data_IF_647311635091
#
_entry.id   IF_647311635091
#
_cell.length_a   1.000
_cell.length_b   1.000
_cell.length_c   1.000
_cell.angle_alpha   90.00
_cell.angle_beta   90.00
_cell.angle_gamma   90.00
#
_symmetry.space_group_name_H-M   'P 1'
#
loop_
_entity.id
_entity.type
_entity.pdbx_description
1 polymer ?
#
# COMPACT_ATOMS: atom_id res chain seq x y z
N UNK A 1 6.13 -15.31 -13.54
CA UNK A 1 6.40 -15.57 -11.86
C UNK A 1 7.43 -15.73 -11.26
N UNK A 2 8.26 -16.87 -12.34
CA UNK A 2 9.78 -17.19 -11.78
C UNK A 2 10.73 -15.92 -11.25
N UNK A 3 10.49 -14.85 -12.32
CA UNK A 3 10.96 -13.31 -11.92
C UNK A 3 10.40 -12.63 -10.75
N UNK A 4 9.21 -12.90 -10.85
CA UNK A 4 8.61 -12.26 -9.65
C UNK A 4 9.20 -12.90 -8.16
N UNK A 5 9.32 -14.14 -8.12
CA UNK A 5 10.32 -14.90 -7.05
C UNK A 5 11.18 -14.46 -7.00
N UNK A 6 12.55 -14.18 -7.72
CA UNK A 6 13.62 -13.99 -7.65
C UNK A 6 14.01 -12.55 -7.24
N UNK A 7 12.87 -11.69 -7.93
CA UNK A 7 13.03 -10.63 -7.42
C UNK A 7 12.55 -9.88 -6.24
N UNK A 8 12.08 -10.79 -5.74
CA UNK A 8 11.30 -10.74 -4.09
C UNK A 8 12.63 -11.69 -2.89
N UNK A 9 12.91 -12.57 -3.63
CA UNK A 9 14.30 -13.46 -3.03
C UNK A 9 14.96 -12.32 -2.92
N UNK A 10 15.66 -11.30 -3.72
CA UNK A 10 16.94 -10.35 -3.64
C UNK A 10 16.62 -9.40 -3.03
N UNK A 11 14.99 -8.47 -2.72
CA UNK A 11 14.60 -8.00 -1.88
C UNK A 11 14.68 -8.12 -0.80
N UNK A 12 14.24 -9.01 -0.14
CA UNK A 12 13.95 -9.68 1.28
C UNK A 12 15.78 -10.34 1.64
N UNK A 13 16.36 -10.71 0.78
CA UNK A 13 17.38 -10.99 1.18
C UNK A 13 18.41 -9.37 1.15
N UNK A 14 18.25 -8.56 1.18
CA UNK A 14 18.27 -6.86 1.49
C UNK A 14 18.13 -6.99 3.02
N UNK A 15 16.53 -6.67 2.79
CA UNK A 15 15.67 -6.29 4.43
C UNK A 15 16.40 -7.11 5.20
N UNK A 16 16.83 -8.83 5.17
CA UNK A 16 17.40 -9.68 6.37
C UNK A 16 18.86 -8.95 6.30
N UNK A 17 19.28 -8.57 5.61
CA UNK A 17 20.76 -7.55 5.73
C UNK A 17 20.77 -6.85 6.32
N UNK A 18 19.26 -5.82 6.44
CA UNK A 18 19.53 -4.74 7.09
C UNK A 18 18.89 -4.46 8.15
N UNK A 19 18.69 -6.23 8.86
CA UNK A 19 17.83 -6.64 10.19
C UNK A 19 16.27 -6.21 10.35
N UNK A 20 16.01 -5.94 9.18
CA UNK A 20 14.38 -6.19 9.05
C UNK A 20 13.67 -7.31 9.16
N UNK A 21 12.67 -6.98 10.37
CA UNK A 21 12.28 -8.70 10.70
C UNK A 21 10.76 -8.84 9.87
N UNK A 22 10.06 -7.87 9.46
CA UNK A 22 8.89 -7.50 8.86
C UNK A 22 8.38 -6.85 7.89
N UNK A 23 8.04 -7.25 6.37
CA UNK A 23 7.71 -6.47 5.64
C UNK A 23 6.33 -5.86 5.63
N UNK A 24 6.14 -5.13 4.81
CA UNK A 24 4.54 -4.52 4.46
C UNK A 24 5.07 -4.56 2.87
N UNK A 25 4.74 -5.31 1.84
CA UNK A 25 5.02 -5.23 0.54
C UNK A 25 3.89 -4.97 -0.12
N UNK A 26 4.37 -4.26 -1.42
CA UNK A 26 3.68 -3.75 -2.65
C UNK A 26 3.73 -3.89 -4.01
N UNK A 27 2.93 -4.97 -4.21
CA UNK A 27 3.65 -5.64 -5.34
C UNK A 27 2.78 -5.09 -6.89
N UNK A 28 3.64 -5.23 -7.72
CA UNK A 28 3.37 -4.89 -8.97
C UNK A 28 3.98 -5.51 -9.83
N UNK A 29 3.04 -6.47 -11.13
CA UNK A 29 3.79 -7.54 -12.09
C UNK A 29 2.94 -7.66 -12.47
N UNK A 30 2.38 -6.23 -13.78
CA UNK A 30 1.49 -6.41 -14.95
C UNK A 30 1.64 -7.63 -16.17
N UNK A 31 2.60 -8.28 -15.93
CA UNK A 31 2.73 -9.69 -16.58
C UNK A 31 2.34 -10.83 -15.96
N UNK A 32 2.25 -10.48 -14.72
CA UNK A 32 1.96 -11.86 -14.28
C UNK A 32 1.37 -11.76 -12.58
N UNK A 33 -0.10 -11.31 -12.72
CA UNK A 33 -0.91 -10.92 -12.00
C UNK A 33 -1.04 -12.15 -10.35
N UNK A 34 -2.22 -13.19 -11.77
CA UNK A 34 -2.78 -13.97 -10.85
C UNK A 34 -0.96 -14.69 -10.43
N UNK A 35 -1.65 -15.47 -8.95
CA UNK A 35 0.16 -16.06 -8.04
C UNK A 35 1.08 -15.46 -7.93
N UNK A 36 1.11 -14.08 -8.49
CA UNK A 36 2.33 -13.47 -7.79
C UNK A 36 2.53 -13.51 -6.32
N UNK A 37 1.76 -13.06 -5.55
CA UNK A 37 1.80 -12.94 -4.25
C UNK A 37 1.84 -14.46 -3.63
N UNK A 38 1.69 -15.61 -4.07
CA UNK A 38 2.37 -16.68 -3.75
C UNK A 38 3.77 -17.01 -3.88
N UNK A 39 4.40 -16.38 -4.84
CA UNK A 39 5.89 -16.47 -5.48
C UNK A 39 6.45 -15.36 -4.16
N UNK A 40 5.64 -14.35 -3.79
CA UNK A 40 6.49 -13.81 -3.27
C UNK A 40 6.59 -14.63 -1.39
N UNK A 41 5.50 -14.80 -1.28
CA UNK A 41 5.32 -15.44 -0.15
C UNK A 41 6.11 -16.56 0.15
N UNK A 42 6.34 -17.73 -0.80
CA UNK A 42 7.53 -18.47 -0.74
C UNK A 42 9.05 -18.04 -0.53
N UNK A 43 8.97 -16.76 -1.49
CA UNK A 43 10.29 -16.41 -0.92
C UNK A 43 10.90 -15.84 0.13
N UNK A 44 9.91 -15.00 0.77
CA UNK A 44 9.43 -15.00 2.32
C UNK A 44 9.68 -16.02 2.98
N UNK A 45 9.46 -17.00 2.86
CA UNK A 45 9.39 -18.48 3.54
C UNK A 45 11.00 -18.98 3.52
N UNK A 46 11.77 -18.57 2.31
CA UNK A 46 12.65 -19.09 2.60
C UNK A 46 13.63 -18.67 3.40
N UNK A 47 13.56 -17.40 3.08
CA UNK A 47 14.58 -16.27 4.05
C UNK A 47 13.87 -15.94 5.76
N UNK A 48 13.12 -17.12 6.25
CA UNK A 48 12.44 -16.78 7.61
C UNK A 48 11.27 -15.65 7.73
N UNK A 49 11.63 -15.03 6.88
CA UNK A 49 10.91 -13.09 6.54
C UNK A 49 9.49 -13.19 7.25
N UNK A 50 8.85 -12.53 7.85
CA UNK A 50 7.60 -12.03 8.29
C UNK A 50 6.87 -11.14 7.43
N UNK A 51 6.43 -11.24 6.29
CA UNK A 51 5.39 -10.48 4.97
C UNK A 51 4.21 -10.07 5.50
N UNK A 52 3.47 -9.04 4.89
CA UNK A 52 2.29 -8.85 4.90
C UNK A 52 2.21 -8.43 3.37
N UNK A 53 1.42 -8.73 2.53
CA UNK A 53 1.69 -9.13 1.05
C UNK A 53 0.39 -7.95 0.65
N UNK A 54 0.50 -7.38 -0.39
CA UNK A 54 -0.65 -7.09 -1.48
C UNK A 54 -0.38 -6.42 -3.02
N UNK A 55 -1.00 -6.91 -3.63
CA UNK A 55 -0.89 -6.46 -4.96
C UNK A 55 -1.34 -5.21 -5.48
N UNK A 56 -0.54 -4.31 -6.46
CA UNK A 56 -1.09 -3.14 -6.52
C UNK A 56 -2.54 -3.05 -7.37
N UNK A 57 -4.11 -2.82 -7.06
CA UNK A 57 -4.74 -2.23 -8.15
C UNK A 57 -4.60 -0.96 -8.64
N UNK A 58 -4.96 -1.01 -10.34
CA UNK A 58 -5.08 0.26 -10.92
C UNK A 58 -6.05 -0.12 -12.26
N UNK A 59 -6.65 1.11 -12.45
CA UNK A 59 -7.47 1.20 -13.46
C UNK A 59 -6.51 1.67 -15.02
N UNK A 60 -5.22 1.38 -14.84
CA UNK A 60 -4.34 2.08 -15.85
C UNK A 60 -4.09 1.01 -16.88
N UNK A 61 -4.37 -0.37 -16.72
CA UNK A 61 -4.55 -1.91 -17.61
C UNK A 61 -5.43 -2.33 -18.03
N UNK A 62 -6.91 -1.87 -17.39
CA UNK A 62 -7.81 -1.83 -18.07
C UNK A 62 -8.47 -3.00 -17.22
N UNK A 63 -9.90 -2.80 -17.12
CA UNK A 63 -11.01 -3.39 -16.66
C UNK A 63 -10.81 -5.39 -15.85
N UNK A 64 -10.04 -6.04 -17.25
CA UNK A 64 -9.52 -7.07 -17.03
C UNK A 64 -8.47 -7.51 -15.60
N UNK A 65 -7.39 -6.87 -16.09
CA UNK A 65 -6.52 -6.59 -14.91
C UNK A 65 -6.69 -6.50 -13.50
N UNK A 66 -7.72 -4.87 -13.34
CA UNK A 66 -7.80 -4.42 -12.67
C UNK A 66 -8.71 -5.58 -11.87
N UNK A 67 -9.54 -6.48 -12.34
CA UNK A 67 -10.23 -7.44 -11.64
C UNK A 67 -9.32 -8.55 -11.14
N UNK A 68 -8.25 -9.14 -12.25
CA UNK A 68 -7.46 -9.90 -11.73
C UNK A 68 -6.65 -9.72 -10.18
N UNK A 69 -6.20 -8.46 -10.10
CA UNK A 69 -5.50 -7.61 -9.26
C UNK A 69 -6.16 -7.44 -8.08
N UNK A 70 -7.68 -7.72 -8.07
CA UNK A 70 -8.09 -7.42 -6.92
C UNK A 70 -8.46 -9.06 -6.32
N UNK A 71 -9.14 -9.98 -7.18
CA UNK A 71 -9.22 -11.44 -6.96
C UNK A 71 -7.77 -11.80 -6.36
N UNK A 72 -6.44 -11.68 -6.81
CA UNK A 72 -5.27 -11.89 -6.35
C UNK A 72 -4.88 -11.47 -4.85
N UNK A 73 -5.47 -10.24 -4.50
CA UNK A 73 -5.33 -9.50 -3.13
C UNK A 73 -6.04 -10.67 -2.00
N UNK A 74 -7.64 -10.71 -2.79
CA UNK A 74 -9.00 -11.93 -2.10
C UNK A 74 -8.10 -13.19 -1.72
N UNK A 75 -7.83 -13.81 -2.90
CA UNK A 75 -7.03 -15.07 -2.75
C UNK A 75 -6.00 -14.99 -2.04
N UNK A 76 -5.15 -14.21 -1.59
CA UNK A 76 -4.24 -14.04 -0.38
C UNK A 76 -4.09 -13.65 0.58
N UNK A 77 -5.12 -12.99 1.01
CA UNK A 77 -5.57 -12.41 2.08
C UNK A 77 -6.03 -13.70 3.12
N UNK A 78 -7.20 -14.62 2.09
CA UNK A 78 -7.88 -15.88 2.56
C UNK A 78 -6.62 -17.42 2.52
N UNK A 79 -5.50 -17.52 1.73
CA UNK A 79 -4.71 -18.20 1.82
C UNK A 79 -3.78 -17.72 3.17
N UNK A 80 -3.70 -16.54 3.49
CA UNK A 80 -2.44 -16.14 4.95
C UNK A 80 -3.41 -16.49 5.88
N UNK A 81 -4.58 -16.09 6.07
CA UNK A 81 -5.89 -15.90 7.22
C UNK A 81 -5.68 -17.76 7.15
N UNK A 82 -5.37 -18.83 6.50
CA UNK A 82 -6.13 -20.44 6.63
C UNK A 82 -4.64 -20.83 7.18
N UNK A 83 -3.37 -20.47 6.99
CA UNK A 83 -2.47 -20.59 7.53
C UNK A 83 -2.17 -20.33 9.30
N UNK A 84 -2.37 -19.24 9.48
CA UNK A 84 -2.73 -19.05 10.95
C UNK A 84 -1.17 -18.80 11.25
N UNK A 85 -0.26 -18.57 11.03
CA UNK A 85 1.45 -19.58 11.79
C UNK A 85 1.71 -17.72 11.85
N UNK A 86 1.27 -16.37 12.02
CA UNK A 86 1.72 -15.54 12.13
C UNK A 86 2.54 -14.47 10.96
N UNK A 87 3.11 -15.40 10.26
CA UNK A 87 4.45 -15.21 9.28
C UNK A 87 3.57 -14.37 8.23
N UNK A 88 2.66 -14.91 7.68
CA UNK A 88 1.89 -14.05 6.36
C UNK A 88 0.72 -13.58 6.84
N UNK A 89 0.31 -12.04 6.37
CA UNK A 89 -0.67 -11.32 6.43
C UNK A 89 -0.86 -11.04 4.99
N UNK A 90 -2.34 -10.50 4.41
CA UNK A 90 -2.33 -10.04 3.45
C UNK A 90 -3.23 -8.79 3.52
N UNK A 91 -3.31 -8.12 2.56
CA UNK A 91 -4.14 -6.27 2.29
C UNK A 91 -4.75 -6.28 1.02
N UNK A 92 -5.76 -5.42 0.72
CA UNK A 92 -5.98 -4.49 -0.47
C UNK A 92 -5.24 -3.57 -0.51
N UNK A 93 -4.13 -3.95 -1.85
CA UNK A 93 -2.97 -3.17 -2.35
C UNK A 93 -4.21 -2.16 -3.52
N UNK A 94 -3.71 -0.86 -3.34
CA UNK A 94 -4.06 -0.31 -4.18
C UNK A 94 -3.37 0.92 -4.73
N UNK A 95 -3.13 1.39 -6.40
CA UNK A 95 -2.45 2.42 -6.04
C UNK A 95 -2.20 3.41 -5.84
N UNK A 96 -2.93 4.49 -6.71
CA UNK A 96 -3.15 6.12 -5.78
C UNK A 96 -4.53 6.43 -6.15
N UNK A 97 -4.60 7.47 -5.28
CA UNK A 97 -6.49 8.08 -5.88
C UNK A 97 -6.54 8.35 -7.32
N UNK A 98 -5.50 9.05 -7.98
CA UNK A 98 -5.61 9.75 -9.42
C UNK A 98 -5.72 8.69 -10.14
N UNK A 99 -5.39 7.17 -9.99
CA UNK A 99 -5.28 5.86 -10.91
C UNK A 99 -6.79 4.78 -10.40
N UNK A 100 -7.30 5.21 -10.05
CA UNK A 100 -8.66 4.80 -9.31
C UNK A 100 -9.90 5.27 -9.46
N UNK A 101 -10.55 4.72 -9.99
CA UNK A 101 -11.85 5.33 -10.30
C UNK A 101 -13.00 5.16 -8.82
N UNK A 102 -13.80 5.73 -8.32
CA UNK A 102 -15.10 5.41 -7.35
C UNK A 102 -15.47 3.96 -7.19
N UNK A 103 -15.73 3.38 -8.78
CA UNK A 103 -15.95 2.20 -9.03
C UNK A 103 -15.47 0.90 -8.83
N UNK A 104 -13.83 1.43 -9.00
CA UNK A 104 -12.78 0.40 -8.65
C UNK A 104 -12.99 0.59 -6.96
N UNK A 105 -12.59 1.56 -5.94
CA UNK A 105 -12.12 1.55 -4.93
C UNK A 105 -13.85 1.01 -3.99
N UNK A 106 -15.52 0.78 -4.86
CA UNK A 106 -16.04 0.15 -4.04
C UNK A 106 -15.64 -1.18 -4.12
N UNK A 107 -15.49 -1.17 -5.40
CA UNK A 107 -15.47 -2.68 -6.14
C UNK A 107 -14.48 -3.56 -4.85
N UNK A 108 -13.12 -2.83 -4.79
CA UNK A 108 -11.96 -2.83 -3.69
C UNK A 108 -12.77 -3.16 -2.22
N UNK A 109 -13.49 -2.48 -1.87
CA UNK A 109 -14.26 -2.19 -0.68
C UNK A 109 -15.06 -3.59 -0.05
N UNK A 110 -15.96 -3.64 -1.34
CA UNK A 110 -17.19 -5.15 -1.27
C UNK A 110 -16.23 -5.77 -1.14
N UNK A 111 -15.00 -6.16 -2.01
CA UNK A 111 -14.30 -7.74 -2.14
C UNK A 111 -13.56 -7.75 -1.01
N UNK A 112 -12.89 -6.77 -0.21
CA UNK A 112 -12.26 -6.74 1.22
C UNK A 112 -12.60 -7.88 2.37
N UNK A 113 -11.76 -9.05 2.85
CA UNK A 113 -12.29 -9.07 3.56
C UNK A 113 -12.61 -8.96 5.16
N UNK A 114 -13.07 -8.58 5.99
CA UNK A 114 -13.15 -7.86 7.23
C UNK A 114 -12.42 -7.83 8.48
N UNK A 115 -11.22 -8.86 8.38
CA UNK A 115 -9.51 -8.80 8.81
C UNK A 115 -9.13 -8.15 8.19
N UNK A 116 -8.85 -7.89 7.35
CA UNK A 116 -7.89 -6.91 6.63
C UNK A 116 -8.12 -5.69 6.72
N UNK A 117 -7.03 -5.30 5.67
CA UNK A 117 -7.01 -3.65 5.74
C UNK A 117 -6.95 -3.72 4.35
N UNK A 118 -6.28 -2.08 4.27
CA UNK A 118 -6.07 -1.52 2.44
C UNK A 118 -4.21 -0.78 2.82
N UNK A 119 -3.47 -0.94 1.77
CA UNK A 119 -2.39 -0.60 1.21
C UNK A 119 -2.40 0.05 0.42
N UNK A 120 -2.00 1.80 0.37
CA UNK A 120 -2.53 2.54 -0.71
C UNK A 120 -1.55 3.95 -0.77
N UNK A 121 -0.74 4.27 -1.59
CA UNK A 121 -0.39 5.51 -2.11
C UNK A 121 -1.37 6.83 -2.09
N UNK A 122 -0.68 8.03 -1.17
CA UNK A 122 -1.65 9.15 -0.96
C UNK A 122 -1.18 10.08 -1.05
N UNK A 123 -1.25 11.18 -1.82
CA UNK A 123 -1.11 12.63 -1.84
C UNK A 123 0.63 12.46 -2.12
N UNK A 124 1.04 11.37 -2.91
CA UNK A 124 2.48 11.50 -3.15
C UNK A 124 3.13 12.88 -3.92
N UNK A 125 2.30 13.01 -5.15
CA UNK A 125 2.67 14.37 -6.09
C UNK A 125 1.49 15.05 -6.11
N UNK A 126 1.86 16.42 -6.76
CA UNK A 126 0.58 17.33 -6.64
C UNK A 126 -1.00 16.71 -7.85
N UNK A 127 -0.30 16.10 -8.26
CA UNK A 127 -1.64 15.52 -9.28
C UNK A 127 -2.21 14.55 -8.55
N UNK A 128 -2.08 13.89 -7.75
CA UNK A 128 -3.11 13.18 -6.98
C UNK A 128 -4.00 13.77 -6.26
N UNK A 129 -3.48 14.94 -5.60
CA UNK A 129 -4.60 15.87 -4.93
C UNK A 129 -5.24 17.10 -5.87
N UNK A 130 -4.61 17.29 -7.05
CA UNK A 130 -4.98 18.25 -8.30
C UNK A 130 -6.22 17.94 -9.13
N UNK A 131 -5.91 16.40 -9.26
CA UNK A 131 -7.32 15.47 -9.74
C UNK A 131 -8.13 15.23 -9.10
N UNK A 132 -8.06 14.69 -7.88
CA UNK A 132 -9.05 14.66 -6.64
C UNK A 132 -9.78 15.79 -6.19
N UNK A 133 -9.43 16.53 -6.58
CA UNK A 133 -10.00 17.98 -6.26
C UNK A 133 -10.81 18.49 -7.56
N UNK A 134 -10.37 18.34 -8.88
CA UNK A 134 -10.92 18.84 -9.92
C UNK A 134 -12.02 17.85 -10.24
N UNK A 135 -11.93 16.55 -10.24
CA UNK A 135 -13.09 15.56 -10.86
C UNK A 135 -13.83 15.42 -9.91
N UNK A 136 -13.40 15.42 -8.94
CA UNK A 136 -14.41 14.76 -7.52
C UNK A 136 -14.67 16.22 -6.37
N UNK A 137 -14.27 17.05 -6.66
CA UNK A 137 -14.62 18.08 -5.68
C UNK A 137 -14.12 18.39 -3.78
N UNK A 138 -13.36 17.29 -4.14
CA UNK A 138 -12.88 17.18 -2.70
C UNK A 138 -11.24 16.64 -2.58
N UNK A 139 -10.53 16.72 -1.25
CA UNK A 139 -9.03 16.05 -1.33
C UNK A 139 -9.20 14.46 -1.36
N UNK A 140 -8.05 13.98 -1.75
CA UNK A 140 -8.24 12.79 -2.16
C UNK A 140 -8.43 11.86 -0.45
N UNK A 141 -7.77 12.00 0.40
CA UNK A 141 -7.96 11.49 1.66
C UNK A 141 -9.37 11.83 2.00
N UNK A 142 -9.86 12.85 2.11
CA UNK A 142 -11.72 12.90 2.16
C UNK A 142 -12.29 12.13 1.23
N UNK A 143 -12.09 12.01 -0.08
CA UNK A 143 -12.70 10.81 -1.47
C UNK A 143 -12.54 9.43 -0.45
N UNK A 144 -11.48 9.46 -0.06
CA UNK A 144 -10.69 7.77 0.38
C UNK A 144 -11.65 7.34 1.99
N UNK A 145 -11.82 8.49 2.41
CA UNK A 145 -12.76 8.33 3.63
C UNK A 145 -14.16 7.66 3.80
N UNK A 146 -14.67 8.38 2.28
CA UNK A 146 -16.13 8.55 2.14
C UNK A 146 -16.10 7.24 1.37
N UNK A 147 -15.72 6.28 0.66
CA UNK A 147 -14.87 5.26 -0.30
C UNK A 147 -15.37 4.17 0.89
N UNK A 148 -15.22 4.04 2.65
CA UNK A 148 -14.25 3.43 3.69
C UNK A 148 -13.55 2.59 3.41
N UNK A 149 -12.24 3.45 2.50
CA UNK A 149 -10.92 2.44 2.70
C UNK A 149 -9.92 3.27 3.86
N UNK A 150 -9.94 4.32 4.27
CA UNK A 150 -9.36 4.62 5.40
C UNK A 150 -9.59 4.07 6.77
N UNK A 151 -8.76 3.63 7.33
CA UNK A 151 -9.37 2.79 8.80
C UNK A 151 -8.04 2.16 9.44
N UNK A 152 -8.28 1.73 10.86
CA UNK A 152 -7.50 1.50 12.07
C UNK A 152 -6.27 0.04 10.62
N UNK A 153 -6.33 -0.34 10.03
CA UNK A 153 -5.49 -1.46 9.22
C UNK A 153 -5.09 -0.54 7.92
N UNK A 154 -5.35 0.58 7.66
CA UNK A 154 -4.56 0.99 6.15
C UNK A 154 -3.54 1.50 6.72
N UNK A 155 -2.82 1.61 5.72
CA UNK A 155 -1.33 2.50 5.68
C UNK A 155 -1.59 3.38 4.24
N UNK A 156 -1.38 3.99 4.32
CA UNK A 156 -1.53 5.54 3.23
C UNK A 156 0.12 5.90 3.56
N UNK A 157 0.68 5.49 2.47
CA UNK A 157 2.23 5.92 2.11
C UNK A 157 1.91 7.26 1.50
N UNK A 158 3.23 8.11 1.99
CA UNK A 158 3.71 8.98 1.23
C UNK A 158 3.19 10.34 2.36
N UNK A 159 1.93 10.51 1.43
CA UNK A 159 1.46 11.44 2.67
C UNK A 159 1.62 13.10 2.23
N UNK A 160 2.28 13.31 1.23
CA UNK A 160 3.37 14.37 1.29
C UNK A 160 2.54 16.04 1.16
N UNK A 161 1.52 16.00 0.24
CA UNK A 161 0.85 16.96 0.09
C UNK A 161 -0.40 17.02 0.61
N UNK A 162 -0.70 17.20 1.64
CA UNK A 162 -1.70 16.87 2.48
C UNK A 162 -2.39 18.07 3.11
N UNK A 163 -3.26 18.72 3.47
CA UNK A 163 -4.00 19.99 4.10
C UNK A 163 -4.15 19.84 5.70
N UNK A 164 -4.54 20.67 6.28
CA UNK A 164 -4.65 20.49 7.67
C UNK A 164 -5.60 19.13 8.14
N UNK A 165 -6.55 19.45 7.56
CA UNK A 165 -8.68 18.63 7.45
C UNK A 165 -7.85 17.37 6.95
N UNK A 166 -6.84 17.27 6.18
CA UNK A 166 -6.67 15.76 5.97
C UNK A 166 -6.11 14.47 6.72
N UNK A 167 -5.14 15.60 7.56
CA UNK A 167 -4.16 14.91 8.74
C UNK A 167 -5.14 14.94 9.93
N UNK A 168 -6.07 15.15 10.18
CA UNK A 168 -7.65 14.86 10.84
C UNK A 168 -8.15 14.35 10.76
N UNK A 169 -8.51 13.82 9.67
CA UNK A 169 -8.89 12.61 8.72
C UNK A 169 -8.59 11.46 9.04
N UNK A 170 -7.15 11.26 8.70
CA UNK A 170 -6.29 10.58 9.19
C UNK A 170 -6.02 9.89 10.58
N UNK A 171 -6.29 11.10 11.25
CA UNK A 171 -6.24 10.91 12.88
C UNK A 171 -7.40 10.07 13.23
N UNK A 172 -8.75 10.56 12.64
CA UNK A 172 -10.09 10.15 13.31
C UNK A 172 -10.09 8.81 12.75
N UNK A 173 -9.52 8.19 11.02
CA UNK A 173 -10.13 7.00 10.65
C UNK A 173 -8.99 5.83 11.46
N UNK A 174 -8.27 5.96 12.42
CA UNK A 174 -6.85 5.49 12.90
C UNK A 174 -6.05 4.92 11.48
N UNK A 175 -5.89 6.00 10.90
CA UNK A 175 -5.24 5.60 9.52
C UNK A 175 -3.56 5.88 9.84
N UNK A 176 -2.67 4.72 9.78
CA UNK A 176 -1.05 4.89 9.77
C UNK A 176 -0.41 6.11 8.33
N UNK A 177 0.04 6.67 8.48
CA UNK A 177 1.12 7.09 7.52
C UNK A 177 2.85 6.33 7.74
N UNK A 178 2.97 5.95 6.32
CA UNK A 178 4.34 5.26 6.34
C UNK A 178 4.83 6.75 5.22
N UNK A 179 6.09 6.89 6.21
CA UNK A 179 6.84 7.80 5.47
C UNK A 179 7.91 7.28 4.47
N UNK A 180 7.97 7.56 3.37
CA UNK A 180 9.40 7.27 2.81
C UNK A 180 10.14 8.19 2.31
N UNK A 181 11.06 8.85 3.25
CA UNK A 181 12.25 10.11 2.53
C UNK A 181 12.91 9.35 1.60
N UNK A 182 13.34 8.41 1.83
CA UNK A 182 14.86 8.31 0.32
C UNK A 182 14.02 7.97 -0.75
N UNK A 183 12.54 7.94 -0.99
CA UNK A 183 11.53 7.46 -2.15
C UNK A 183 11.15 8.80 -2.63
N UNK A 184 11.03 9.54 -1.79
CA UNK A 184 10.34 11.26 -1.93
C UNK A 184 11.25 11.97 -2.13
N UNK A 185 12.56 11.98 -1.66
CA UNK A 185 13.82 12.52 -2.47
C UNK A 185 14.32 11.95 -3.75
N UNK A 186 14.54 10.68 -3.82
CA UNK A 186 14.89 10.38 -5.63
C UNK A 186 13.72 11.03 -6.36
N UNK A 187 12.05 10.58 -6.29
CA UNK A 187 11.67 11.09 -6.82
C UNK A 187 10.91 12.63 -7.10
N UNK A 188 11.51 13.45 -6.54
CA UNK A 188 11.72 14.72 -6.12
C UNK A 188 10.45 15.33 -5.78
N UNK A 189 9.45 14.44 -5.26
CA UNK A 189 8.08 14.58 -4.68
C UNK A 189 7.46 15.88 -3.43
N UNK A 190 8.62 15.99 -2.99
CA UNK A 190 8.64 16.73 -1.77
C UNK A 190 8.65 16.17 -0.15
N UNK A 191 8.63 17.00 0.36
CA UNK A 191 9.03 16.12 2.28
C UNK A 191 7.20 16.50 2.93
N UNK A 192 6.95 15.43 3.38
CA UNK A 192 6.13 14.86 4.19
C UNK A 192 5.92 15.90 5.63
N UNK A 193 5.29 16.39 6.23
CA UNK A 193 5.35 17.27 7.44
C UNK A 193 5.11 16.21 8.55
N UNK A 194 5.73 15.36 8.80
CA UNK A 194 6.10 14.17 9.96
C UNK A 194 6.07 15.20 11.49
N UNK A 195 6.20 16.48 11.38
CA UNK A 195 6.24 17.02 12.67
C UNK A 195 4.51 17.19 13.14
N UNK A 196 4.10 17.79 11.58
CA UNK A 196 2.38 18.01 12.03
C UNK A 196 1.70 16.57 12.50
N UNK A 197 2.07 15.35 11.74
CA UNK A 197 1.47 14.12 12.14
C UNK A 197 1.82 14.01 13.40
N UNK A 198 3.09 13.84 13.77
CA UNK A 198 3.32 13.62 15.14
C UNK A 198 2.54 14.62 15.97
N UNK A 199 2.36 15.95 15.89
CA UNK A 199 1.13 16.85 16.44
C UNK A 199 0.03 16.53 16.41
N UNK A 200 -0.41 15.95 15.93
CA UNK A 200 -1.88 15.43 15.54
C UNK A 200 -2.32 14.07 16.23
N UNK A 201 -0.89 13.35 16.40
CA UNK A 201 -1.27 11.68 17.19
C UNK A 201 -1.55 11.29 16.02
N UNK A 202 -1.16 10.82 14.46
CA UNK A 202 -1.32 10.16 13.59
C UNK A 202 -0.50 9.21 13.76
N UNK A 203 -0.74 7.96 13.78
CA UNK A 203 0.43 6.66 13.37
C UNK A 203 1.46 7.10 12.53
N UNK A 204 3.07 6.74 12.75
CA UNK A 204 3.59 7.22 12.01
C UNK A 204 4.40 6.00 11.69
N UNK A 205 4.51 5.76 10.56
CA UNK A 205 5.56 4.53 9.62
C UNK A 205 6.93 4.70 9.28
N UNK A 206 8.20 4.26 9.07
CA UNK A 206 9.04 4.10 7.90
C UNK A 206 9.12 3.61 6.93
N UNK A 207 8.85 3.54 5.71
CA UNK A 207 9.23 2.99 4.39
C UNK A 207 10.52 3.29 3.49
N UNK A 208 10.56 2.08 2.93
CA UNK A 208 11.58 2.36 1.84
C UNK A 208 11.25 2.57 0.44
N UNK A 209 10.07 2.15 0.60
CA UNK A 209 9.13 2.18 -0.88
C UNK A 209 10.25 1.28 -1.82
N UNK A 210 10.27 1.28 -3.38
CA UNK A 210 11.54 0.41 -4.16
C UNK A 210 12.92 0.87 -4.03
N UNK A 211 13.06 1.09 -3.16
CA UNK A 211 14.52 1.90 -2.60
C UNK A 211 15.26 1.12 -1.45
N UNK A 212 16.48 0.89 -1.62
CA UNK A 212 17.61 -0.08 -0.84
C UNK A 212 16.76 -0.04 1.07
N UNK A 213 16.45 -1.11 1.04
CA UNK A 213 16.30 -1.73 2.44
C UNK A 213 16.68 -0.95 3.55
N UNK A 214 17.94 -0.57 3.59
CA UNK A 214 18.65 0.30 4.92
C UNK A 214 18.24 2.03 4.67
N UNK A 215 17.88 1.69 5.95
CA UNK A 215 17.22 2.95 6.64
C UNK A 215 18.03 3.68 7.42
N UNK A 216 19.25 3.12 7.62
CA UNK A 216 20.08 3.79 8.98
C UNK A 216 21.31 4.59 8.48
#
# INVERSE_FOLDING_TARGET
LEDVYHGAAAAFLECVRSGVTTVFDHHASYGAVTGSLSEISRAADELGLRACLCYEVSDREGESKCRAAIQENVDFIREASRRGDGMRCGMMGMHAGFTLSDRTLEACMEALPATSGCHIHVAECLEDTTHSLQTYGKSVVRRLRERGVLGRKTLAAHCIHLNWEDVQILRETDTAVIHCPRSNMCNAAGAADVTEYSRARVGLGLGTDGEAADML
#
